data_IF_315504725578
#
_entry.id   IF_315504725578
#
_cell.length_a   1.000
_cell.length_b   1.000
_cell.length_c   1.000
_cell.angle_alpha   90.00
_cell.angle_beta   90.00
_cell.angle_gamma   90.00
#
_symmetry.space_group_name_H-M   'P 1'
#
loop_
_entity.id
_entity.type
_entity.pdbx_description
1 polymer ?
#
# COMPACT_ATOMS: atom_id res chain seq x y z
N UNK A 1 -1.07 9.13 -16.26
CA UNK A 1 -0.56 9.14 -15.04
C UNK A 1 0.19 8.03 -15.61
N UNK A 2 1.47 7.43 -15.22
CA UNK A 2 2.26 6.18 -15.85
C UNK A 2 1.90 5.89 -14.30
N UNK A 3 1.87 4.18 -14.57
CA UNK A 3 2.04 3.10 -13.31
C UNK A 3 2.21 1.97 -14.58
N UNK A 4 3.31 1.66 -13.81
CA UNK A 4 4.00 0.16 -13.99
C UNK A 4 4.72 -1.00 -13.09
N UNK A 5 3.60 -1.81 -12.45
CA UNK A 5 3.50 -2.52 -11.48
C UNK A 5 3.43 -1.76 -10.30
N UNK A 6 4.59 -2.00 -9.53
CA UNK A 6 4.41 -1.14 -8.17
C UNK A 6 4.86 0.60 -8.40
N UNK A 7 5.24 0.87 -9.53
CA UNK A 7 5.81 1.86 -9.54
C UNK A 7 4.47 3.05 -10.26
N UNK A 8 4.32 4.10 -9.33
CA UNK A 8 3.91 4.99 -9.92
C UNK A 8 4.63 6.59 -10.29
N UNK A 9 3.90 7.39 -11.15
CA UNK A 9 4.28 8.75 -10.98
C UNK A 9 3.42 9.73 -10.83
N UNK A 10 3.70 10.65 -9.86
CA UNK A 10 2.84 11.59 -9.32
C UNK A 10 3.31 13.36 -9.24
N UNK A 11 2.81 14.21 -10.10
CA UNK A 11 3.67 15.24 -9.65
C UNK A 11 4.75 15.62 -10.23
N UNK A 12 5.52 14.91 -10.99
CA UNK A 12 6.91 14.74 -11.40
C UNK A 12 8.07 14.11 -10.55
N UNK A 13 7.12 12.93 -9.75
CA UNK A 13 8.03 12.45 -8.92
C UNK A 13 7.30 10.58 -8.83
N UNK A 14 8.57 9.76 -8.73
CA UNK A 14 8.42 8.09 -8.80
C UNK A 14 8.20 7.83 -7.45
N UNK A 15 6.92 6.90 -7.55
CA UNK A 15 6.74 6.31 -5.96
C UNK A 15 6.94 4.69 -6.10
N UNK A 16 7.69 4.53 -5.68
CA UNK A 16 7.71 2.69 -5.76
C UNK A 16 7.40 1.96 -4.58
N UNK A 17 6.37 1.45 -4.42
CA UNK A 17 5.92 0.58 -3.69
C UNK A 17 6.55 -0.53 -3.16
N UNK A 18 6.73 -1.52 -1.91
CA UNK A 18 7.43 -3.08 -1.39
C UNK A 18 7.00 -3.27 -0.85
N UNK A 19 7.38 -4.67 -0.90
CA UNK A 19 7.04 -5.56 0.43
C UNK A 19 8.17 -5.72 1.28
N UNK A 20 7.77 -5.85 2.38
CA UNK A 20 9.53 -6.06 3.43
C UNK A 20 8.94 -7.07 4.66
N UNK A 21 9.99 -7.93 4.97
CA UNK A 21 9.83 -8.69 6.15
C UNK A 21 9.83 -9.95 5.42
N UNK A 22 9.93 -11.18 6.13
CA UNK A 22 9.01 -12.05 5.57
C UNK A 22 7.78 -12.32 5.73
N UNK A 23 7.23 -13.02 4.41
CA UNK A 23 6.24 -12.90 3.69
C UNK A 23 5.06 -13.77 4.23
N UNK A 24 5.74 -14.44 5.22
CA UNK A 24 5.03 -15.73 6.32
C UNK A 24 4.94 -15.51 7.49
N UNK A 25 5.16 -13.94 7.51
CA UNK A 25 5.13 -13.74 9.25
C UNK A 25 3.97 -12.68 9.13
N UNK A 26 3.88 -11.91 10.61
CA UNK A 26 2.71 -10.98 10.88
C UNK A 26 3.14 -9.70 10.38
N UNK A 27 5.05 -9.62 10.32
CA UNK A 27 5.32 -8.58 10.26
C UNK A 27 5.48 -7.91 8.72
N UNK A 28 5.02 -9.10 7.68
CA UNK A 28 5.06 -8.60 6.53
C UNK A 28 4.21 -7.13 6.40
N UNK A 29 5.25 -5.92 5.46
CA UNK A 29 4.26 -5.16 5.28
C UNK A 29 4.71 -4.16 3.82
N UNK A 30 3.99 -3.05 4.22
CA UNK A 30 4.55 -2.38 2.23
C UNK A 30 4.74 -0.83 3.37
N UNK A 31 6.18 -0.75 2.32
CA UNK A 31 6.92 0.23 2.16
C UNK A 31 6.95 0.97 0.87
N UNK A 32 7.12 2.00 0.90
CA UNK A 32 7.52 2.87 -0.57
C UNK A 32 9.29 3.64 -0.48
N UNK A 33 9.43 4.02 -1.85
CA UNK A 33 10.61 5.18 -2.43
C UNK A 33 10.27 5.43 -3.30
N UNK A 34 10.88 7.22 -2.68
CA UNK A 34 10.38 7.86 -4.26
C UNK A 34 11.68 8.59 -4.70
N UNK A 35 11.47 8.89 -6.25
CA UNK A 35 13.13 9.57 -7.00
C UNK A 35 11.89 10.53 -7.58
N UNK A 36 13.21 11.25 -8.18
CA UNK A 36 12.74 12.62 -9.25
C UNK A 36 12.72 11.90 -10.49
N UNK A 37 13.70 10.78 -10.61
CA UNK A 37 13.64 10.03 -11.95
C UNK A 37 13.28 8.92 -11.98
N UNK A 38 12.87 7.91 -13.09
CA UNK A 38 12.34 6.48 -13.21
C UNK A 38 12.99 5.63 -12.81
N UNK A 39 14.35 5.81 -13.21
CA UNK A 39 15.39 4.70 -12.89
C UNK A 39 16.18 5.44 -11.38
N UNK A 40 15.56 5.93 -11.00
CA UNK A 40 16.54 6.48 -9.32
C UNK A 40 17.50 7.45 -9.99
N UNK A 41 17.84 7.41 -8.44
CA UNK A 41 18.32 6.96 -6.89
C UNK A 41 16.88 7.38 -6.53
N UNK A 42 16.29 5.71 -5.99
CA UNK A 42 15.24 6.14 -5.18
C UNK A 42 15.47 5.96 -3.31
N UNK A 43 14.74 6.52 -2.92
CA UNK A 43 14.88 6.97 -1.19
C UNK A 43 14.32 6.69 -0.73
N UNK A 44 14.15 6.04 0.53
CA UNK A 44 12.88 5.36 1.48
C UNK A 44 12.83 6.71 2.48
N UNK A 45 10.91 6.43 2.26
CA UNK A 45 9.98 7.56 2.90
C UNK A 45 10.25 7.13 4.58
N UNK A 46 10.06 8.51 4.71
CA UNK A 46 10.35 8.83 6.44
C UNK A 46 8.89 8.02 7.21
N UNK A 47 8.22 8.01 6.40
CA UNK A 47 6.93 7.31 6.73
C UNK A 47 6.33 5.88 6.93
N UNK A 48 7.36 5.21 6.43
CA UNK A 48 7.32 3.90 5.84
C UNK A 48 6.91 2.73 7.40
N UNK A 49 6.47 1.64 7.74
CA UNK A 49 5.48 1.15 6.70
C UNK A 49 4.15 2.30 6.40
N UNK A 50 3.60 2.06 5.24
CA UNK A 50 2.01 2.59 5.00
C UNK A 50 1.71 1.95 5.51
N UNK A 51 1.57 0.33 5.07
CA UNK A 51 0.15 -0.52 5.61
C UNK A 51 1.33 -1.73 6.01
N UNK A 52 0.49 -1.50 7.03
CA UNK A 52 1.40 -2.89 7.96
C UNK A 52 0.15 -3.51 9.21
N UNK A 53 0.43 -4.30 10.40
CA UNK A 53 -0.50 -5.18 10.59
C UNK A 53 -1.44 -4.35 12.08
N UNK A 54 -2.58 -4.53 11.95
CA UNK A 54 -3.37 -3.20 12.98
C UNK A 54 -3.82 -3.82 14.21
N UNK A 55 -3.15 -5.47 14.48
CA UNK A 55 -3.83 -5.83 15.46
C UNK A 55 -3.39 -5.32 16.87
N UNK A 56 -2.34 -4.58 17.10
CA UNK A 56 -1.96 -3.57 18.43
C UNK A 56 -2.98 -2.38 18.31
N UNK A 57 -3.98 -1.92 17.27
CA UNK A 57 -4.49 -0.69 17.01
C UNK A 57 -5.77 -1.75 16.99
N UNK A 58 -6.45 -2.63 17.66
CA UNK A 58 -7.36 -3.07 17.67
C UNK A 58 -8.25 -3.47 16.47
N UNK A 59 -7.36 -3.63 15.25
CA UNK A 59 -7.85 -4.68 14.16
C UNK A 59 -7.77 -6.13 14.19
N UNK A 60 -7.93 -6.56 13.23
CA UNK A 60 -7.44 -8.14 12.98
C UNK A 60 -6.56 -8.57 11.70
N UNK A 61 -6.18 -7.38 11.40
CA UNK A 61 -4.93 -7.93 9.91
C UNK A 61 -3.97 -8.16 10.25
N UNK A 62 -2.89 -8.55 9.80
CA UNK A 62 -1.33 -9.29 9.79
C UNK A 62 -1.15 -9.13 8.65
N UNK A 63 0.15 -9.60 8.43
CA UNK A 63 1.30 -10.03 7.24
C UNK A 63 0.94 -8.75 5.99
N UNK A 64 0.37 -8.10 6.01
CA UNK A 64 0.24 -7.15 4.50
C UNK A 64 1.51 -7.39 3.59
N UNK A 65 0.89 -7.07 2.09
CA UNK A 65 2.42 -6.82 1.38
C UNK A 65 1.48 -7.60 0.16
N UNK A 66 2.48 -7.34 -0.66
CA UNK A 66 2.37 -7.81 -2.71
C UNK A 66 0.95 -7.26 -2.79
N UNK A 67 1.34 -5.75 -2.74
CA UNK A 67 0.43 -4.64 -3.30
C UNK A 67 0.18 -4.62 -4.61
N UNK A 68 -0.90 -3.61 -5.55
CA UNK A 68 -0.40 -3.28 -6.51
C UNK A 68 -1.53 -2.12 -6.65
N UNK A 69 -2.01 -0.83 -7.44
CA UNK A 69 -2.14 0.10 -7.36
C UNK A 69 -3.48 0.09 -8.45
N UNK A 70 -4.72 0.46 -8.42
CA UNK A 70 -5.56 1.18 -8.71
C UNK A 70 -6.11 2.13 -8.99
N UNK A 71 -6.81 2.98 -10.24
CA UNK A 71 -7.71 3.70 -9.81
C UNK A 71 -8.88 3.56 -10.37
N UNK A 72 -9.87 4.88 -9.87
CA UNK A 72 -10.96 4.55 -9.71
C UNK A 72 -11.37 4.97 -11.52
N UNK A 73 -12.69 4.82 -11.69
CA UNK A 73 -13.22 5.33 -13.07
C UNK A 73 -12.70 6.57 -13.63
N UNK A 74 -12.99 7.41 -12.93
CA UNK A 74 -12.94 9.25 -13.42
C UNK A 74 -11.55 9.58 -12.64
N UNK A 75 -10.31 8.28 -12.36
CA UNK A 75 -9.15 8.69 -12.36
C UNK A 75 -8.97 9.69 -10.79
N UNK A 76 -9.80 9.86 -10.32
CA UNK A 76 -9.29 10.60 -9.21
C UNK A 76 -9.00 10.21 -7.78
N UNK A 77 -8.95 8.83 -7.45
CA UNK A 77 -8.99 8.68 -6.48
C UNK A 77 -8.21 6.81 -6.24
N UNK A 78 -7.03 6.88 -5.93
CA UNK A 78 -6.20 5.73 -5.84
C UNK A 78 -6.92 4.83 -4.87
N UNK A 79 -6.90 3.14 -5.50
CA UNK A 79 -6.64 2.63 -4.32
C UNK A 79 -5.80 1.10 -4.17
N UNK A 80 -5.20 0.51 -3.07
CA UNK A 80 -3.85 -0.05 -2.66
C UNK A 80 -4.82 -1.60 -2.68
N UNK A 81 -4.51 -2.25 -3.66
CA UNK A 81 -5.33 -3.26 -4.04
C UNK A 81 -3.95 -4.47 -2.93
N UNK A 82 -4.13 -5.49 -1.81
CA UNK A 82 -3.23 -6.01 -1.28
C UNK A 82 -3.55 -7.39 -0.54
N UNK A 83 -2.81 -8.17 -0.28
CA UNK A 83 -3.28 -9.51 0.82
C UNK A 83 -2.63 -9.02 2.17
N UNK A 84 -3.14 -10.11 3.05
CA UNK A 84 -2.97 -10.10 4.20
C UNK A 84 -3.60 -11.00 5.21
N UNK A 85 -3.21 -11.52 6.01
CA UNK A 85 -4.62 -12.65 6.44
C UNK A 85 -5.19 -11.94 8.19
N UNK A 86 -5.64 -12.96 8.55
CA UNK A 86 -6.53 -12.71 9.82
C UNK A 86 -6.87 -13.28 11.04
N UNK A 87 -6.67 -13.06 12.02
CA UNK A 87 -7.02 -13.87 12.98
C UNK A 87 -8.26 -15.22 12.80
N UNK A 88 -8.72 -14.53 11.94
CA UNK A 88 -10.21 -15.59 11.30
C UNK A 88 -9.72 -16.86 10.64
N UNK A 89 -9.00 -16.16 9.49
CA UNK A 89 -8.64 -17.38 8.15
C UNK A 89 -7.18 -17.59 8.85
N UNK A 90 -6.04 -17.52 9.84
CA UNK A 90 -4.91 -17.93 10.17
C UNK A 90 -3.95 -17.41 9.31
N UNK A 91 -3.33 -18.52 8.45
CA UNK A 91 -2.62 -18.93 7.29
C UNK A 91 -2.52 -18.23 5.94
N UNK A 92 -4.55 -18.64 5.84
CA UNK A 92 -4.75 -17.89 4.71
C UNK A 92 -4.72 -16.49 4.21
N UNK A 93 -4.43 -16.41 2.99
CA UNK A 93 -4.12 -15.29 2.57
C UNK A 93 -5.47 -14.79 2.37
N UNK A 94 -5.78 -13.23 2.55
CA UNK A 94 -6.99 -12.76 1.80
C UNK A 94 -7.12 -11.40 1.12
N UNK A 95 -7.66 -10.90 0.12
CA UNK A 95 -7.52 -9.87 -0.42
C UNK A 95 -7.85 -8.29 0.27
N UNK A 96 -7.45 -7.71 -0.08
CA UNK A 96 -8.07 -6.30 0.87
C UNK A 96 -7.68 -5.39 0.07
N UNK A 97 -9.02 -4.14 -0.23
CA UNK A 97 -8.12 -3.38 -0.98
C UNK A 97 -8.76 -1.51 0.05
N UNK A 98 -7.62 -0.89 0.06
CA UNK A 98 -8.16 0.59 0.88
C UNK A 98 -7.76 1.76 -0.11
N UNK A 99 -8.13 2.82 0.16
CA UNK A 99 -7.78 3.67 -0.25
C UNK A 99 -6.53 4.45 -0.08
N UNK A 100 -5.83 4.73 -0.94
CA UNK A 100 -4.60 5.91 -1.01
C UNK A 100 -4.64 6.87 -1.88
N UNK A 101 -3.87 7.98 -1.32
CA UNK A 101 -3.53 9.35 -1.93
C UNK A 101 -1.97 9.61 -1.44
N UNK A 102 -1.60 10.63 -1.82
CA UNK A 102 -0.68 11.45 -1.83
C UNK A 102 -1.19 13.06 -1.03
N UNK A 103 -0.73 13.03 -0.04
CA UNK A 103 -1.07 14.19 0.69
C UNK A 103 -0.29 15.65 0.16
N UNK A 104 -0.38 16.40 0.64
CA UNK A 104 0.08 17.94 0.40
C UNK A 104 1.17 18.36 0.90
N UNK A 105 1.85 17.09 1.56
CA UNK A 105 3.61 17.45 2.15
C UNK A 105 4.65 16.22 1.09
N UNK A 106 3.51 15.67 -0.01
CA UNK A 106 4.04 14.54 -1.26
C UNK A 106 4.80 13.17 -0.47
N UNK A 107 3.85 12.71 0.70
CA UNK A 107 3.83 11.81 1.22
C UNK A 107 2.67 10.96 0.48
N UNK A 108 3.14 9.21 0.66
CA UNK A 108 1.94 8.59 0.28
C UNK A 108 1.29 7.97 1.28
N UNK A 109 -0.39 7.93 1.88
CA UNK A 109 -0.68 7.71 2.93
C UNK A 109 -1.48 6.23 2.17
N UNK A 110 -1.70 5.48 2.64
CA UNK A 110 -2.61 4.40 2.74
C UNK A 110 -3.85 4.29 3.64
N UNK A 111 -4.85 4.35 3.80
CA UNK A 111 -6.26 4.50 3.80
C UNK A 111 -6.20 3.03 5.05
N UNK A 112 -5.69 2.01 5.77
CA UNK A 112 -6.01 1.12 6.25
C UNK A 112 -4.62 0.27 7.10
N UNK A 113 -4.87 -0.98 7.38
CA UNK A 113 -5.79 -1.84 6.89
C UNK A 113 -7.24 -1.89 7.12
N UNK A 114 -7.78 -1.70 6.50
CA UNK A 114 -9.58 -1.51 7.21
C UNK A 114 -10.05 -3.34 6.45
N UNK A 115 -11.14 -3.77 6.79
CA UNK A 115 -11.95 -4.56 6.82
C UNK A 115 -13.33 -4.47 6.18
N UNK A 116 -13.62 -2.84 6.06
CA UNK A 116 -14.78 -2.51 5.53
C UNK A 116 -14.96 -2.93 4.03
N UNK A 117 -16.01 -3.17 3.53
CA UNK A 117 -16.05 -3.33 2.07
C UNK A 117 -16.56 -1.45 1.32
N UNK A 118 -15.36 -1.55 0.09
CA UNK A 118 -14.87 -0.34 -0.26
C UNK A 118 -15.95 -0.09 -1.08
N UNK A 119 -16.43 1.30 -1.63
CA UNK A 119 -17.10 1.79 -2.84
C UNK A 119 -16.36 2.59 -4.47
N UNK A 120 -16.09 1.62 -4.61
CA UNK A 120 -15.28 1.83 -5.89
C UNK A 120 -16.13 2.30 -6.95
N UNK A 121 -15.90 3.43 -7.59
CA UNK A 121 -16.61 3.77 -8.49
C UNK A 121 -15.94 4.53 -10.29
#
# INVERSE_FOLDING_TARGET
ACLVGSEMCIRDRYYMMYSANYFGGANYAVGYAVSEHPLGPFEKASNNPVLEKNVEKGGIVTGTGHNSVTWSKDGKQMYCVYHGRTQKTGDERVVFIDKMRINENGLLVVEGPTTDPQSIQ
#
